data_IF_149945619680
#
_entry.id   IF_149945619680
#
_cell.length_a   1.000
_cell.length_b   1.000
_cell.length_c   1.000
_cell.angle_alpha   90.00
_cell.angle_beta   90.00
_cell.angle_gamma   90.00
#
_symmetry.space_group_name_H-M   'P 1'
#
loop_
_entity.id
_entity.type
_entity.pdbx_description
1 polymer ?
#
# COMPACT_ATOMS: atom_id res chain seq x y z
N UNK A 1 -67.37 30.11 -36.76
CA UNK A 1 -67.69 31.55 -35.84
C UNK A 1 -66.34 32.18 -34.95
N UNK A 2 -65.56 33.01 -35.72
CA UNK A 2 -65.60 34.43 -34.89
C UNK A 2 -65.82 34.81 -33.77
N UNK A 3 -64.75 34.95 -32.64
CA UNK A 3 -64.01 36.95 -32.87
C UNK A 3 -62.99 36.66 -31.78
N UNK A 4 -62.77 37.27 -32.20
CA UNK A 4 -62.05 38.83 -32.32
C UNK A 4 -61.44 39.37 -30.68
N UNK A 5 -60.41 39.62 -31.14
CA UNK A 5 -59.20 40.75 -30.09
C UNK A 5 -60.03 41.82 -29.00
N UNK A 6 -59.07 42.09 -27.74
CA UNK A 6 -59.21 43.20 -27.56
C UNK A 6 -57.47 43.45 -26.88
N UNK A 7 -56.86 44.34 -27.64
CA UNK A 7 -55.48 44.99 -27.02
C UNK A 7 -56.09 46.07 -26.04
N UNK A 8 -55.05 46.12 -25.04
CA UNK A 8 -54.65 47.47 -24.02
C UNK A 8 -53.49 47.33 -23.46
N UNK A 9 -53.06 48.53 -24.24
CA UNK A 9 -51.82 49.14 -24.25
C UNK A 9 -51.75 50.07 -22.76
N UNK A 10 -51.03 49.50 -21.69
CA UNK A 10 -50.52 50.66 -20.62
C UNK A 10 -49.21 50.53 -20.24
N UNK A 11 -48.75 52.08 -20.63
CA UNK A 11 -47.16 52.48 -20.34
C UNK A 11 -47.50 52.87 -19.01
N UNK A 12 -45.87 52.06 -17.72
CA UNK A 12 -45.84 52.57 -16.77
C UNK A 12 -44.06 53.05 -16.72
N UNK A 13 -44.05 53.94 -16.42
CA UNK A 13 -42.81 54.85 -16.07
C UNK A 13 -42.06 54.09 -15.49
N UNK A 14 -40.35 54.24 -16.25
CA UNK A 14 -39.21 53.97 -15.70
C UNK A 14 -38.48 54.70 -14.12
N UNK A 15 -38.36 54.19 -12.96
CA UNK A 15 -37.81 54.22 -12.09
C UNK A 15 -36.65 53.65 -11.70
N UNK A 16 -35.63 54.58 -11.95
CA UNK A 16 -34.20 53.50 -11.87
C UNK A 16 -33.70 53.39 -10.13
N UNK A 17 -33.87 52.12 -10.00
CA UNK A 17 -33.13 52.14 -8.45
C UNK A 17 -32.07 50.82 -8.71
N UNK A 18 -30.74 51.29 -8.75
CA UNK A 18 -29.11 50.61 -9.12
C UNK A 18 -29.11 49.87 -8.00
N UNK A 19 -29.55 48.58 -7.83
CA UNK A 19 -29.12 47.83 -6.90
C UNK A 19 -27.68 47.26 -7.16
N UNK A 20 -26.76 47.60 -6.05
CA UNK A 20 -25.40 47.28 -6.30
C UNK A 20 -25.28 46.15 -5.73
N UNK A 21 -25.54 44.74 -6.49
CA UNK A 21 -25.33 43.08 -5.83
C UNK A 21 -24.25 42.69 -6.05
N UNK A 22 -23.20 43.21 -4.54
CA UNK A 22 -21.80 42.69 -4.31
C UNK A 22 -22.39 41.60 -4.15
N UNK A 23 -21.52 40.45 -5.62
CA UNK A 23 -21.31 39.20 -5.81
C UNK A 23 -20.85 38.66 -4.68
N UNK A 24 -21.39 38.34 -3.84
CA UNK A 24 -20.77 37.27 -3.27
C UNK A 24 -20.00 36.11 -3.60
N UNK A 25 -19.08 35.81 -4.25
CA UNK A 25 -18.50 34.76 -4.74
C UNK A 25 -18.40 33.81 -3.68
N UNK A 26 -19.45 33.01 -3.43
CA UNK A 26 -19.38 32.06 -2.72
C UNK A 26 -18.39 30.65 -3.27
N UNK A 27 -17.11 30.84 -2.48
CA UNK A 27 -15.98 29.82 -2.93
C UNK A 27 -16.32 28.71 -2.89
N UNK A 28 -17.33 27.89 -3.41
CA UNK A 28 -17.58 26.85 -2.76
C UNK A 28 -16.34 25.76 -2.98
N UNK A 29 -15.62 25.98 -2.05
CA UNK A 29 -14.40 24.93 -1.56
C UNK A 29 -15.36 23.49 -2.39
N UNK A 30 -14.97 23.23 -3.45
CA UNK A 30 -15.49 21.63 -4.13
C UNK A 30 -14.29 20.71 -2.91
N UNK A 31 -14.66 20.24 -2.32
CA UNK A 31 -14.45 19.10 -2.13
C UNK A 31 -13.83 18.24 -2.88
N UNK A 32 -12.77 18.35 -2.68
CA UNK A 32 -11.65 17.79 -3.16
C UNK A 32 -12.28 16.45 -3.44
N UNK A 33 -12.98 15.64 -5.10
CA UNK A 33 -13.70 14.32 -5.00
C UNK A 33 -12.14 13.17 -4.20
N UNK A 34 -12.30 12.43 -3.96
CA UNK A 34 -11.95 11.55 -3.21
C UNK A 34 -11.07 10.88 -4.44
N UNK A 35 -9.60 10.67 -4.56
CA UNK A 35 -9.33 9.22 -5.76
C UNK A 35 -9.64 8.05 -5.61
N UNK A 36 -10.17 7.46 -7.03
CA UNK A 36 -10.10 6.09 -7.50
C UNK A 36 -8.97 5.56 -7.44
N UNK A 37 -9.08 4.42 -6.42
CA UNK A 37 -7.44 3.62 -5.99
C UNK A 37 -8.03 2.02 -6.22
N UNK A 38 -8.00 1.65 -7.32
CA UNK A 38 -7.73 -0.18 -7.64
C UNK A 38 -6.42 -0.96 -6.73
N UNK A 39 -7.15 -1.62 -5.90
CA UNK A 39 -6.10 -2.31 -5.26
C UNK A 39 -6.44 -3.79 -5.13
N UNK A 40 -5.48 -4.85 -4.81
CA UNK A 40 -5.57 -5.59 -4.83
C UNK A 40 -6.48 -6.23 -3.51
N UNK A 41 -7.01 -7.31 -3.61
CA UNK A 41 -8.05 -8.04 -2.72
C UNK A 41 -7.55 -8.08 -1.63
N UNK A 42 -6.34 -8.56 -0.96
CA UNK A 42 -5.93 -8.84 0.23
C UNK A 42 -5.64 -7.32 1.54
N UNK A 43 -6.02 -5.96 0.60
CA UNK A 43 -6.25 -4.70 1.17
C UNK A 43 -7.47 -4.14 1.62
N UNK A 44 -8.33 -4.90 1.04
CA UNK A 44 -9.70 -4.41 1.67
C UNK A 44 -10.05 -3.91 2.70
N UNK A 45 -9.45 -4.62 3.84
CA UNK A 45 -9.64 -3.32 5.54
C UNK A 45 -8.98 -2.53 5.26
N UNK A 46 -7.29 -2.55 5.08
CA UNK A 46 -5.95 -2.43 5.75
C UNK A 46 -6.43 -0.40 4.97
N UNK A 47 -6.86 -0.31 3.46
CA UNK A 47 -6.99 1.17 2.43
C UNK A 47 -8.01 2.00 3.69
N UNK A 48 -9.34 1.32 3.63
CA UNK A 48 -10.04 2.49 4.38
C UNK A 48 -10.08 2.96 5.49
N UNK A 49 -8.96 2.10 6.67
CA UNK A 49 -8.49 2.54 7.62
C UNK A 49 -7.15 3.13 7.70
N UNK A 50 -6.48 3.33 6.74
CA UNK A 50 -5.83 4.64 6.11
C UNK A 50 -6.53 5.83 5.56
N UNK A 51 -7.41 5.89 4.72
CA UNK A 51 -8.43 6.89 4.36
C UNK A 51 -9.79 6.48 3.69
N UNK A 52 -10.62 6.66 4.65
CA UNK A 52 -11.70 6.39 4.04
C UNK A 52 -12.29 7.34 3.21
N UNK A 53 -12.01 8.70 2.85
CA UNK A 53 -12.37 9.55 1.94
C UNK A 53 -12.09 9.42 0.35
N UNK A 54 -11.60 7.97 0.24
CA UNK A 54 -11.19 7.49 -1.65
C UNK A 54 -12.11 6.70 -1.86
N UNK A 55 -12.46 6.01 -2.75
CA UNK A 55 -13.13 5.41 -3.66
C UNK A 55 -12.26 4.15 -3.89
N UNK A 56 -12.47 3.17 -3.43
CA UNK A 56 -11.68 1.46 -3.59
C UNK A 56 -12.80 0.99 -4.57
N UNK A 57 -11.75 0.18 -5.34
CA UNK A 57 -12.29 -0.96 -6.35
C UNK A 57 -11.30 -2.08 -5.78
N UNK A 58 -11.33 -3.00 -5.25
CA UNK A 58 -10.81 -4.25 -4.91
C UNK A 58 -10.82 -5.18 -5.94
N UNK A 59 -9.64 -5.82 -5.94
CA UNK A 59 -10.09 -7.31 -7.05
C UNK A 59 -8.61 -8.15 -7.14
N UNK A 60 -8.67 -8.62 -8.16
CA UNK A 60 -7.11 -9.31 -8.70
C UNK A 60 -6.48 -8.40 -9.15
N UNK A 61 -4.99 -8.22 -9.04
CA UNK A 61 -4.03 -7.19 -9.46
C UNK A 61 -3.96 -7.22 -10.99
N UNK A 62 -4.46 -8.71 -11.56
CA UNK A 62 -3.91 -8.62 -12.87
C UNK A 62 -5.76 -8.27 -13.64
N UNK A 63 -6.73 -8.69 -13.10
CA UNK A 63 -7.63 -7.89 -13.41
C UNK A 63 -8.09 -6.36 -13.78
N UNK A 64 -7.54 -5.85 -12.23
CA UNK A 64 -7.37 -4.55 -11.87
C UNK A 64 -6.14 -3.51 -13.25
N UNK A 65 -5.38 -4.33 -13.42
CA UNK A 65 -4.27 -3.79 -14.79
C UNK A 65 -4.96 -3.92 -16.05
N UNK A 66 -5.96 -4.99 -16.46
CA UNK A 66 -6.60 -4.92 -17.44
C UNK A 66 -7.71 -3.70 -17.87
N UNK A 67 -8.06 -4.04 -16.32
CA UNK A 67 -9.25 -2.55 -16.59
C UNK A 67 -8.67 -1.14 -17.00
N UNK A 68 -7.35 -1.35 -15.77
CA UNK A 68 -7.21 0.06 -16.05
C UNK A 68 -6.16 0.23 -17.97
N UNK A 69 -5.98 -0.49 -18.43
CA UNK A 69 -5.42 -0.61 -19.94
C UNK A 69 -6.75 -0.31 -20.70
N UNK A 70 -7.68 -0.93 -20.60
CA UNK A 70 -9.04 -0.54 -21.11
C UNK A 70 -9.54 0.82 -20.87
N UNK A 71 -9.14 1.81 -19.88
CA UNK A 71 -9.64 2.85 -19.62
C UNK A 71 -10.45 2.88 -18.60
N UNK A 72 -10.72 2.05 -17.72
CA UNK A 72 -11.40 2.52 -16.15
C UNK A 72 -10.65 3.59 -15.38
N UNK A 73 -11.45 4.83 -14.70
CA UNK A 73 -11.23 5.54 -14.04
C UNK A 73 -10.12 5.38 -12.95
N UNK A 74 -9.04 4.99 -13.06
CA UNK A 74 -8.13 4.76 -11.86
C UNK A 74 -7.14 5.75 -11.59
N UNK A 75 -6.84 6.26 -10.59
CA UNK A 75 -5.96 7.39 -10.17
C UNK A 75 -4.39 6.37 -9.76
N UNK A 76 -4.91 5.70 -8.81
CA UNK A 76 -3.57 4.43 -8.47
C UNK A 76 -4.00 3.25 -9.03
N UNK A 77 -2.83 2.91 -9.15
CA UNK A 77 -2.99 1.01 -8.77
C UNK A 77 -1.88 0.29 -7.53
N UNK A 78 -2.81 -0.54 -6.87
CA UNK A 78 -1.77 -1.06 -5.60
C UNK A 78 -1.64 -2.84 -5.89
N UNK A 79 -1.23 -3.07 -6.18
CA UNK A 79 -1.00 -4.51 -6.57
C UNK A 79 -0.06 -5.27 -5.64
N UNK A 80 -0.50 -6.88 -5.71
CA UNK A 80 -0.28 -7.90 -4.77
C UNK A 80 1.46 -8.72 -5.26
N UNK A 81 1.71 -7.67 -6.07
CA UNK A 81 3.09 -8.20 -7.22
C UNK A 81 3.98 -6.68 -7.59
N UNK A 82 4.96 -7.32 -7.58
CA UNK A 82 6.13 -6.12 -8.95
C UNK A 82 5.68 -6.14 -10.17
N UNK A 83 5.21 -7.16 -10.74
CA UNK A 83 5.43 -8.20 -12.18
C UNK A 83 3.94 -7.00 -12.62
N UNK A 84 2.90 -6.91 -12.40
CA UNK A 84 1.99 -6.08 -13.10
C UNK A 84 2.18 -4.60 -12.88
N UNK A 85 2.43 -4.13 -12.01
CA UNK A 85 2.28 -2.41 -12.36
C UNK A 85 3.96 -2.27 -13.38
N UNK A 86 5.02 -2.94 -12.87
CA UNK A 86 6.31 -3.22 -14.29
C UNK A 86 5.95 -2.92 -15.25
N UNK A 87 4.88 -3.99 -15.85
CA UNK A 87 4.15 -4.31 -17.23
C UNK A 87 3.19 -3.17 -17.26
N UNK A 88 2.37 -2.18 -17.00
CA UNK A 88 1.94 -1.08 -16.98
C UNK A 88 2.71 -0.14 -17.28
N UNK A 89 3.59 0.23 -16.40
CA UNK A 89 4.94 1.07 -16.52
C UNK A 89 5.52 1.10 -17.82
N UNK A 90 6.25 -0.27 -18.02
CA UNK A 90 6.67 -0.43 -19.85
C UNK A 90 5.97 -0.01 -20.88
N UNK A 91 4.52 -0.09 -20.52
CA UNK A 91 3.26 0.08 -21.61
C UNK A 91 2.93 1.83 -21.39
N UNK A 92 3.84 2.39 -20.41
CA UNK A 92 3.28 4.11 -20.34
C UNK A 92 1.96 4.14 -19.80
N UNK A 93 1.45 3.04 -19.12
CA UNK A 93 0.20 3.25 -18.51
C UNK A 93 -0.16 3.34 -17.12
N UNK A 94 1.02 3.48 -16.21
CA UNK A 94 1.12 3.98 -14.91
C UNK A 94 2.53 5.09 -14.74
N UNK A 95 2.88 5.68 -13.92
CA UNK A 95 3.92 6.59 -13.88
C UNK A 95 5.04 5.17 -13.00
N UNK A 96 6.77 5.49 -12.68
CA UNK A 96 7.39 4.54 -12.41
C UNK A 96 6.90 3.68 -10.77
N UNK A 97 6.36 2.35 -11.03
CA UNK A 97 6.24 1.75 -9.67
C UNK A 97 6.71 2.04 -8.45
N UNK A 98 6.25 1.87 -7.06
CA UNK A 98 6.61 2.37 -5.89
C UNK A 98 6.90 0.95 -5.00
N UNK A 99 7.57 0.03 -4.43
CA UNK A 99 7.38 -0.80 -3.47
C UNK A 99 7.08 -0.02 -2.49
N UNK A 100 5.97 -0.99 -1.85
CA UNK A 100 5.27 0.09 -0.44
C UNK A 100 5.06 -1.05 0.92
N UNK A 101 4.91 -2.26 0.86
CA UNK A 101 4.69 -3.49 1.87
C UNK A 101 5.30 -5.15 0.90
N UNK A 102 5.11 -5.42 1.83
CA UNK A 102 5.54 -7.03 1.49
C UNK A 102 4.50 -7.83 2.48
N UNK A 103 3.94 -9.10 2.37
CA UNK A 103 3.64 -10.44 2.59
C UNK A 103 3.98 -11.67 2.77
N UNK A 104 3.34 -12.65 3.44
CA UNK A 104 4.11 -14.12 2.95
C UNK A 104 2.98 -14.47 2.68
N UNK A 105 2.96 -15.99 2.04
CA UNK A 105 2.02 -17.17 1.32
C UNK A 105 1.55 -17.70 2.83
N UNK A 106 0.51 -18.14 3.25
CA UNK A 106 -0.19 -19.19 4.17
C UNK A 106 -1.23 -19.88 3.48
N UNK A 107 -1.56 -21.11 4.09
CA UNK A 107 -2.35 -21.61 3.81
C UNK A 107 -3.38 -21.32 5.07
N UNK A 108 -5.00 -21.25 4.69
CA UNK A 108 -5.81 -21.51 5.62
C UNK A 108 -6.83 -22.49 5.66
N UNK A 109 -7.28 -23.01 6.57
CA UNK A 109 -8.46 -24.13 6.67
C UNK A 109 -9.58 -23.75 7.75
N UNK A 110 -10.55 -24.24 7.39
CA UNK A 110 -12.02 -23.91 7.75
C UNK A 110 -11.70 -23.79 9.56
N UNK A 111 -12.36 -23.28 10.89
CA UNK A 111 -11.87 -22.46 12.01
C UNK A 111 -12.00 -24.07 12.87
N UNK A 112 -13.20 -25.61 12.21
CA UNK A 112 -13.25 -26.68 12.82
C UNK A 112 -12.16 -27.30 12.33
N UNK A 113 -11.62 -27.63 11.17
CA UNK A 113 -10.46 -28.01 10.28
C UNK A 113 -11.11 -29.92 10.50
N UNK A 114 -11.81 -29.56 9.58
CA UNK A 114 -12.59 -31.10 9.58
C UNK A 114 -11.43 -32.40 9.21
N UNK A 115 -10.60 -31.99 8.22
CA UNK A 115 -9.76 -32.58 7.37
C UNK A 115 -8.48 -33.02 8.21
N UNK A 116 -8.60 -32.26 9.12
CA UNK A 116 -6.92 -32.49 10.31
C UNK A 116 -5.77 -32.07 10.01
N UNK A 117 -5.90 -31.27 8.80
CA UNK A 117 -4.53 -30.67 8.06
C UNK A 117 -3.56 -29.77 9.43
N UNK A 118 -2.68 -30.10 9.64
CA UNK A 118 -2.02 -29.77 10.40
C UNK A 118 -0.20 -28.79 9.61
N UNK A 119 -0.45 -29.09 7.83
CA UNK A 119 0.90 -28.88 7.87
C UNK A 119 0.31 -29.04 6.23
N UNK A 120 1.77 -28.29 5.04
CA UNK A 120 1.54 -28.24 3.55
C UNK A 120 1.59 -29.48 3.07
N UNK A 121 1.78 -30.75 3.47
CA UNK A 121 2.37 -32.00 3.16
C UNK A 121 1.41 -32.81 3.54
N UNK A 122 0.06 -32.04 4.30
CA UNK A 122 -1.09 -33.09 4.61
C UNK A 122 -1.82 -32.35 3.58
N UNK A 123 -1.83 -31.48 2.76
CA UNK A 123 -2.56 -31.49 1.51
C UNK A 123 -2.35 -32.18 0.45
N UNK A 124 -1.32 -33.39 0.50
CA UNK A 124 -1.21 -34.27 -0.61
C UNK A 124 -1.57 -35.71 -0.27
N UNK A 125 -2.50 -35.61 0.93
CA UNK A 125 -3.29 -37.05 0.86
C UNK A 125 -4.63 -36.93 0.07
N UNK A 126 -4.71 -38.13 -0.24
CA UNK A 126 -6.01 -38.19 -1.04
C UNK A 126 -7.25 -37.80 -0.40
N UNK A 127 -8.11 -37.08 -1.32
CA UNK A 127 -9.34 -36.91 -0.39
C UNK A 127 -9.30 -35.89 -0.21
N UNK A 128 -8.21 -34.74 -0.05
CA UNK A 128 -8.09 -33.39 0.89
C UNK A 128 -8.83 -32.62 -0.73
N UNK A 129 -9.77 -31.49 -0.30
CA UNK A 129 -10.41 -30.65 -0.97
C UNK A 129 -9.75 -29.36 -0.92
N UNK A 130 -9.05 -28.69 -1.78
CA UNK A 130 -8.21 -27.71 -1.75
C UNK A 130 -8.93 -26.83 -2.88
N UNK A 131 -8.75 -25.48 -2.17
CA UNK A 131 -9.18 -24.13 -3.54
C UNK A 131 -8.12 -23.11 -3.05
N UNK A 132 -6.90 -22.75 -4.81
CA UNK A 132 -6.34 -21.65 -4.54
C UNK A 132 -7.01 -20.72 -5.89
N UNK A 133 -6.30 -19.94 -5.96
CA UNK A 133 -6.30 -18.75 -6.65
C UNK A 133 -5.72 -19.05 -8.13
N UNK A 134 -6.22 -18.57 -9.37
CA UNK A 134 -5.28 -19.11 -11.04
C UNK A 134 -3.93 -18.60 -10.60
N UNK A 135 -3.04 -19.48 -11.23
CA UNK A 135 -1.78 -18.95 -11.55
C UNK A 135 -1.31 -17.66 -12.03
N UNK A 136 -2.56 -17.10 -12.92
CA UNK A 136 -2.22 -15.78 -13.53
C UNK A 136 -3.08 -14.71 -12.29
N UNK A 137 -2.75 -14.90 -11.63
CA UNK A 137 -3.50 -14.22 -10.39
C UNK A 137 -2.01 -13.91 -9.48
N UNK A 138 -1.94 -13.10 -8.96
CA UNK A 138 -0.67 -12.72 -7.58
C UNK A 138 -0.66 -13.45 -6.96
N UNK A 139 -1.58 -14.12 -5.86
CA UNK A 139 -1.21 -15.29 -4.99
C UNK A 139 -1.29 -16.62 -5.25
N UNK A 140 -2.32 -17.08 -6.48
CA UNK A 140 -2.00 -18.25 -7.25
C UNK A 140 -0.37 -18.53 -7.99
N UNK A 141 -0.15 -17.18 -8.65
CA UNK A 141 1.66 -17.37 -8.68
C UNK A 141 2.41 -17.73 -7.58
N UNK A 142 2.30 -17.06 -6.76
CA UNK A 142 3.33 -17.41 -5.95
C UNK A 142 3.04 -18.76 -5.16
N UNK A 143 1.53 -19.28 -5.27
CA UNK A 143 1.54 -21.15 -4.43
C UNK A 143 1.85 -21.56 -5.54
N UNK A 144 2.02 -21.45 -6.88
CA UNK A 144 2.83 -22.56 -7.96
C UNK A 144 4.12 -22.48 -7.40
N UNK A 145 4.78 -21.09 -7.34
CA UNK A 145 6.39 -21.14 -7.15
C UNK A 145 6.79 -22.01 -5.97
N UNK A 146 6.27 -21.68 -4.77
CA UNK A 146 6.06 -22.42 -3.56
C UNK A 146 5.84 -24.12 -3.68
N UNK A 147 5.01 -24.34 -4.03
CA UNK A 147 4.70 -25.89 -4.12
C UNK A 147 5.47 -26.77 -5.40
N UNK A 148 6.47 -25.80 -6.90
CA UNK A 148 7.81 -26.40 -7.66
C UNK A 148 8.74 -26.12 -6.59
N UNK A 149 8.99 -25.29 -6.10
CA UNK A 149 10.31 -25.53 -4.66
C UNK A 149 9.73 -26.71 -3.61
N UNK A 150 9.39 -26.93 -3.11
CA UNK A 150 8.85 -27.45 -2.49
C UNK A 150 8.90 -29.42 -2.97
N UNK A 151 8.69 -29.17 -4.44
CA UNK A 151 8.61 -30.86 -5.30
C UNK A 151 7.37 -31.53 -4.86
N UNK A 152 6.24 -30.53 -4.68
CA UNK A 152 4.60 -31.42 -4.06
C UNK A 152 3.54 -30.82 -5.02
N UNK A 153 3.83 -29.70 -6.08
CA UNK A 153 3.22 -29.37 -6.93
C UNK A 153 2.21 -30.34 -7.55
N UNK A 154 2.30 -31.02 -8.22
CA UNK A 154 1.80 -32.43 -9.06
C UNK A 154 0.47 -33.45 -7.90
N UNK A 155 1.11 -33.41 -6.66
CA UNK A 155 0.05 -34.04 -5.88
C UNK A 155 -0.87 -33.46 -5.17
N UNK A 156 -0.37 -31.90 -4.98
CA UNK A 156 -1.42 -30.94 -4.27
C UNK A 156 -2.60 -30.61 -5.45
N UNK A 157 -1.52 -30.34 -7.02
CA UNK A 157 -2.71 -29.65 -8.13
C UNK A 157 -3.86 -30.79 -8.17
N UNK A 158 -3.39 -32.66 -7.89
CA UNK A 158 -4.39 -33.27 -7.93
C UNK A 158 -5.85 -33.53 -6.54
N UNK A 159 -5.35 -32.96 -6.25
CA UNK A 159 -6.70 -32.24 -4.93
C UNK A 159 -7.92 -30.84 -5.12
N UNK A 160 -7.00 -29.91 -5.79
CA UNK A 160 -7.54 -28.78 -6.19
C UNK A 160 -9.01 -29.19 -6.78
N UNK A 161 -9.62 -28.83 -6.63
CA UNK A 161 -11.15 -28.56 -6.97
C UNK A 161 -11.86 -27.19 -7.67
N UNK A 162 -11.33 -26.06 -7.69
CA UNK A 162 -11.75 -24.82 -7.68
C UNK A 162 -10.30 -24.27 -7.94
N UNK A 163 -10.63 -23.08 -8.96
CA UNK A 163 -9.53 -22.12 -9.18
C UNK A 163 -10.41 -20.72 -9.40
N UNK A 164 -9.63 -19.68 -8.42
CA UNK A 164 -10.47 -18.34 -8.08
C UNK A 164 -9.41 -17.44 -8.65
N UNK A 165 -10.19 -16.30 -8.74
CA UNK A 165 -9.94 -15.05 -9.32
C UNK A 165 -9.13 -14.23 -8.33
N UNK A 166 -9.16 -14.12 -7.08
CA UNK A 166 -8.55 -13.09 -5.98
C UNK A 166 -8.52 -14.32 -4.79
N UNK A 167 -7.66 -13.64 -4.02
CA UNK A 167 -7.47 -14.46 -2.94
C UNK A 167 -8.66 -14.48 -1.67
N UNK A 168 -9.70 -13.19 -2.24
CA UNK A 168 -10.67 -12.78 -0.96
C UNK A 168 -11.90 -14.08 -1.58
N UNK A 169 -11.83 -14.97 -2.71
CA UNK A 169 -12.84 -15.78 -2.92
C UNK A 169 -12.13 -16.85 -2.74
N UNK A 170 -10.98 -17.27 -2.18
CA UNK A 170 -10.25 -18.83 -1.74
C UNK A 170 -10.75 -18.34 0.06
N UNK A 171 -10.58 -17.30 0.28
CA UNK A 171 -11.02 -16.83 1.81
C UNK A 171 -11.78 -17.60 2.26
N UNK A 172 -12.89 -17.34 1.28
CA UNK A 172 -14.30 -17.06 1.31
C UNK A 172 -14.56 -18.36 1.67
N UNK A 173 -14.92 -19.36 0.26
CA UNK A 173 -15.05 -20.44 0.60
C UNK A 173 -14.37 -21.36 1.39
N UNK A 174 -13.24 -21.10 2.33
CA UNK A 174 -12.26 -22.14 3.09
C UNK A 174 -13.62 -21.71 4.49
N UNK A 175 -13.81 -20.38 4.68
CA UNK A 175 -14.36 -19.93 5.57
C UNK A 175 -15.97 -20.30 6.02
N UNK A 176 -16.74 -20.76 4.84
CA UNK A 176 -17.81 -21.63 4.47
C UNK A 176 -17.66 -22.87 4.95
N UNK A 177 -16.92 -23.48 4.82
CA UNK A 177 -16.26 -25.16 4.99
C UNK A 177 -16.28 -25.58 3.72
N UNK A 178 -16.42 -24.91 2.07
CA UNK A 178 -16.84 -25.74 0.97
C UNK A 178 -15.99 -26.63 0.91
N UNK A 179 -14.76 -26.29 1.27
CA UNK A 179 -13.21 -26.76 0.93
C UNK A 179 -12.72 -27.24 2.32
N UNK A 180 -11.20 -27.86 2.36
CA UNK A 180 -10.50 -28.16 3.32
C UNK A 180 -9.55 -27.53 3.73
N UNK A 181 -9.41 -26.51 2.67
CA UNK A 181 -7.97 -25.89 2.29
C UNK A 181 -8.21 -25.16 1.54
N UNK A 182 -7.06 -23.90 1.76
CA UNK A 182 -6.64 -22.77 0.42
C UNK A 182 -5.43 -22.39 0.35
N UNK A 183 -4.67 -21.31 -0.49
CA UNK A 183 -3.99 -20.98 -0.68
C UNK A 183 -4.02 -19.26 -0.36
N UNK A 184 -3.92 -18.14 0.40
CA UNK A 184 -3.77 -16.91 0.78
C UNK A 184 -2.73 -16.41 0.99
N UNK A 185 -3.27 -15.25 1.55
CA UNK A 185 -1.57 -14.41 2.20
C UNK A 185 -2.11 -14.34 3.63
N UNK A 186 -1.21 -14.16 4.35
CA UNK A 186 -1.04 -13.85 5.49
C UNK A 186 -2.03 -13.20 6.58
N UNK A 187 -2.02 -11.65 5.79
CA UNK A 187 -2.78 -10.37 5.70
C UNK A 187 -4.29 -11.16 5.54
N UNK A 188 -4.79 -11.86 4.49
CA UNK A 188 -6.30 -12.73 5.03
C UNK A 188 -6.58 -13.42 5.93
N UNK A 189 -5.72 -14.21 6.53
CA UNK A 189 -5.74 -14.68 7.70
C UNK A 189 -5.67 -13.73 8.66
N UNK A 190 -5.09 -13.00 9.21
CA UNK A 190 -5.55 -11.74 10.18
C UNK A 190 -6.55 -11.31 10.47
N UNK A 191 -7.18 -10.72 9.38
CA UNK A 191 -8.18 -10.27 9.45
C UNK A 191 -9.65 -11.19 9.72
N UNK A 192 -10.04 -11.96 9.25
CA UNK A 192 -10.69 -12.96 9.50
C UNK A 192 -10.14 -14.48 10.83
N UNK A 193 -9.44 -14.71 11.79
CA UNK A 193 -9.20 -15.32 12.84
C UNK A 193 -10.45 -16.02 13.39
N UNK A 194 -11.50 -15.90 13.22
CA UNK A 194 -12.82 -16.72 13.76
C UNK A 194 -12.96 -17.74 12.82
N UNK A 195 -13.08 -17.68 11.46
CA UNK A 195 -13.65 -18.75 11.01
C UNK A 195 -12.65 -19.41 10.33
N UNK A 196 -11.00 -19.10 10.42
CA UNK A 196 -10.11 -19.63 9.64
C UNK A 196 -9.10 -19.96 10.58
N UNK A 197 -8.19 -21.16 10.44
CA UNK A 197 -7.26 -21.77 11.72
C UNK A 197 -5.42 -21.56 9.99
N UNK A 198 -5.22 -20.52 10.69
CA UNK A 198 -3.80 -20.58 10.05
C UNK A 198 -2.63 -22.32 9.95
N UNK A 199 -2.66 -22.43 8.36
CA UNK A 199 -1.49 -23.66 8.57
C UNK A 199 -0.26 -22.65 8.03
N UNK A 200 1.07 -22.66 8.78
CA UNK A 200 2.16 -22.36 7.78
C UNK A 200 2.78 -22.72 6.65
N UNK A 201 3.02 -22.27 6.07
CA UNK A 201 4.24 -22.09 4.34
C UNK A 201 5.44 -22.34 4.85
N UNK A 202 6.31 -23.56 5.25
CA UNK A 202 8.12 -23.08 5.55
C UNK A 202 8.56 -22.32 5.34
N UNK A 203 9.19 -21.48 6.41
CA UNK A 203 9.76 -20.39 6.03
C UNK A 203 11.04 -20.24 4.79
N UNK A 204 11.77 -21.57 4.97
CA UNK A 204 12.65 -21.28 3.58
C UNK A 204 11.86 -21.29 2.04
N UNK A 205 10.68 -22.36 2.06
CA UNK A 205 9.96 -22.27 0.77
C UNK A 205 9.36 -21.15 0.48
N UNK A 206 9.01 -19.60 1.59
CA UNK A 206 8.30 -18.53 1.38
C UNK A 206 8.75 -17.88 0.07
N UNK A 207 8.37 -17.15 -1.25
CA UNK A 207 8.45 -16.37 -2.23
C UNK A 207 8.71 -15.03 -1.32
N UNK A 208 9.75 -14.39 -1.80
CA UNK A 208 9.85 -12.63 -1.97
C UNK A 208 8.48 -12.22 -1.98
N UNK A 209 7.54 -12.12 -1.12
CA UNK A 209 6.23 -11.35 -2.15
C UNK A 209 6.43 -9.65 -1.20
N UNK A 210 6.01 -9.02 -2.83
CA UNK A 210 6.35 -6.91 -2.10
C UNK A 210 5.00 -6.78 -3.54
N UNK A 211 4.45 -5.84 -2.77
CA UNK A 211 3.67 -5.22 -3.52
C UNK A 211 4.28 -4.05 -3.65
N UNK A 212 3.97 -3.41 -4.54
CA UNK A 212 4.13 -2.60 -5.56
C UNK A 212 2.64 -1.07 -5.94
N UNK A 213 2.75 -0.10 -5.95
CA UNK A 213 1.80 0.77 -6.55
C UNK A 213 2.22 1.78 -7.34
N UNK A 214 1.66 2.31 -7.80
CA UNK A 214 1.62 3.25 -9.25
C UNK A 214 0.64 4.47 -9.51
N UNK A 215 1.12 5.50 -9.46
CA UNK A 215 -0.37 6.24 -10.23
C UNK A 215 -0.39 6.12 -11.59
N UNK A 216 -1.56 6.43 -12.28
CA UNK A 216 -2.21 6.05 -13.17
C UNK A 216 -1.74 7.59 -14.35
N UNK A 217 -1.21 7.39 -15.31
CA UNK A 217 -0.38 8.20 -16.12
C UNK A 217 -1.54 8.87 -16.63
N UNK A 218 -2.50 8.50 -16.82
CA UNK A 218 -4.08 9.69 -17.12
C UNK A 218 -4.38 10.33 -16.00
N UNK A 219 -4.76 9.91 -14.92
CA UNK A 219 -4.92 10.63 -13.93
C UNK A 219 -5.16 12.06 -13.46
N UNK A 220 -6.31 12.52 -14.10
CA UNK A 220 -6.17 14.70 -13.31
C UNK A 220 -5.65 14.81 -12.20
N UNK A 221 -5.65 14.03 -11.12
CA UNK A 221 -5.18 14.02 -9.69
C UNK A 221 -3.86 13.65 -9.41
N UNK A 222 -2.99 13.33 -10.46
CA UNK A 222 -1.33 13.28 -9.73
C UNK A 222 -0.86 13.96 -8.61
N UNK A 223 -1.10 15.01 -8.04
CA UNK A 223 -0.65 15.58 -6.97
C UNK A 223 -1.11 14.82 -5.76
N UNK A 224 -2.75 14.96 -5.83
CA UNK A 224 -3.62 14.11 -4.46
C UNK A 224 -3.21 12.39 -4.49
N UNK A 225 -2.70 12.07 -5.41
CA UNK A 225 -2.13 10.11 -6.04
C UNK A 225 -0.93 10.65 -5.07
N UNK A 226 0.02 10.88 -5.44
CA UNK A 226 1.07 11.52 -4.75
C UNK A 226 1.25 11.46 -3.53
N UNK A 227 0.43 12.20 -3.30
CA UNK A 227 0.26 12.96 -1.81
C UNK A 227 -0.26 11.68 -0.37
N UNK A 228 -1.33 10.77 -1.35
CA UNK A 228 -1.87 9.65 -0.60
C UNK A 228 -0.56 8.56 -0.63
N UNK A 229 0.24 8.49 -1.55
CA UNK A 229 1.17 7.60 -2.53
C UNK A 229 1.93 8.01 -0.29
N UNK A 230 2.12 8.67 -0.19
CA UNK A 230 3.22 9.18 0.60
C UNK A 230 2.20 9.43 2.26
N UNK A 231 1.15 9.36 2.29
CA UNK A 231 0.79 8.77 3.13
C UNK A 231 0.73 7.66 3.47
N UNK A 232 0.81 6.63 2.58
CA UNK A 232 0.61 4.86 2.24
C UNK A 232 2.18 4.80 3.32
N UNK A 233 3.20 5.11 2.71
CA UNK A 233 4.59 5.12 3.11
C UNK A 233 4.84 5.59 3.92
N UNK A 234 3.86 6.58 5.23
CA UNK A 234 4.51 7.20 6.64
C UNK A 234 4.23 6.34 7.63
N UNK A 235 5.15 5.86 8.21
CA UNK A 235 5.29 5.40 9.86
C UNK A 235 3.91 4.97 10.12
N UNK A 236 2.64 5.73 9.90
CA UNK A 236 1.20 5.09 10.67
C UNK A 236 0.23 4.92 9.68
N UNK A 237 0.58 4.89 8.28
CA UNK A 237 0.22 4.46 7.26
C UNK A 237 0.79 2.57 7.07
N UNK A 238 2.36 2.50 7.46
CA UNK A 238 2.98 1.62 7.57
C UNK A 238 2.72 0.26 8.81
N UNK A 239 2.60 1.11 9.90
CA UNK A 239 1.40 0.86 11.04
C UNK A 239 0.31 0.15 11.12
N UNK A 240 -0.64 0.56 10.03
CA UNK A 240 -2.00 0.13 9.69
C UNK A 240 -1.78 -1.27 8.90
N UNK A 241 -1.03 -1.44 7.97
CA UNK A 241 -0.36 -2.81 7.42
C UNK A 241 0.05 -3.88 8.22
N UNK A 242 1.18 -3.39 9.17
CA UNK A 242 1.35 -4.53 10.17
C UNK A 242 0.76 -4.99 10.70
N UNK A 243 0.06 -3.88 11.60
CA UNK A 243 -1.69 -4.82 12.16
C UNK A 243 -2.19 -5.73 11.57
N UNK A 244 -2.24 -5.66 10.57
CA UNK A 244 -3.09 -6.52 9.70
C UNK A 244 -2.63 -7.44 8.51
N UNK A 245 -1.36 -7.71 9.12
CA UNK A 245 -0.50 -9.38 9.36
C UNK A 245 0.56 -8.62 7.50
N UNK A 246 0.62 -7.73 7.41
CA UNK A 246 1.36 -7.39 6.34
C UNK A 246 3.05 -7.61 7.40
N UNK A 247 3.90 -7.33 6.03
CA UNK A 247 5.46 -7.10 6.78
C UNK A 247 6.08 -5.81 5.64
N UNK A 248 6.68 -5.12 6.37
CA UNK A 248 7.49 -3.92 6.19
C UNK A 248 7.95 -4.35 5.26
N UNK A 249 8.05 -3.23 4.03
CA UNK A 249 9.78 -3.40 3.50
C UNK A 249 11.20 -3.08 4.18
N UNK A 250 11.27 -3.95 4.19
CA UNK A 250 12.73 -4.13 4.55
C UNK A 250 13.44 -2.44 4.46
N UNK A 251 13.89 -0.98 5.15
CA UNK A 251 13.75 -0.24 4.89
C UNK A 251 15.57 -0.55 4.36
N UNK A 252 16.24 -0.26 3.06
CA UNK A 252 17.65 -0.33 2.91
C UNK A 252 18.55 0.08 4.26
N UNK A 253 19.13 -0.50 4.54
CA UNK A 253 20.15 0.29 5.14
C UNK A 253 20.65 1.49 5.22
N UNK A 254 20.45 2.86 6.26
CA UNK A 254 20.58 4.21 5.74
C UNK A 254 22.28 4.47 5.27
N UNK A 255 22.33 5.64 4.11
CA UNK A 255 23.88 5.53 4.35
C UNK A 255 24.08 6.97 4.61
N UNK A 256 25.31 8.11 5.06
CA UNK A 256 25.44 8.86 4.76
C UNK A 256 26.79 9.21 4.28
N UNK A 257 26.62 10.28 3.28
CA UNK A 257 27.35 10.77 2.46
C UNK A 257 27.99 11.88 2.59
N UNK A 258 27.52 13.42 3.43
CA UNK A 258 27.65 14.28 3.57
C UNK A 258 26.94 14.88 4.94
N UNK A 259 27.59 16.04 5.48
CA UNK A 259 27.51 16.44 6.76
C UNK A 259 27.34 17.98 6.39
N UNK A 260 26.74 18.46 6.71
CA UNK A 260 26.62 19.76 7.01
C UNK A 260 25.79 20.45 8.03
N UNK A 261 26.39 21.86 8.40
CA UNK A 261 28.25 22.01 8.68
C UNK A 261 28.53 20.77 9.20
N UNK A 262 29.93 20.33 8.78
CA UNK A 262 31.05 19.86 9.57
C UNK A 262 31.33 20.36 10.98
N UNK A 263 30.99 21.02 11.41
CA UNK A 263 31.50 22.13 12.25
C UNK A 263 30.29 22.72 13.03
N UNK A 264 29.70 22.74 14.48
CA UNK A 264 28.68 22.78 14.94
C UNK A 264 28.58 23.37 16.23
N UNK A 265 27.83 23.99 17.02
CA UNK A 265 28.16 24.39 18.42
C UNK A 265 26.80 23.58 19.07
N UNK A 266 26.68 23.25 20.32
CA UNK A 266 25.50 22.47 21.07
C UNK A 266 24.53 23.34 20.66
N UNK A 267 23.02 22.55 20.42
CA UNK A 267 21.87 22.98 20.27
C UNK A 267 22.00 23.34 18.29
N UNK A 268 23.08 23.88 17.68
CA UNK A 268 23.32 23.74 16.75
C UNK A 268 22.73 22.48 15.31
N UNK A 269 21.88 23.01 14.47
CA UNK A 269 21.44 22.06 13.26
C UNK A 269 22.29 21.80 12.37
N UNK A 270 22.48 20.46 12.01
CA UNK A 270 23.41 19.54 11.38
C UNK A 270 22.33 18.91 10.26
N UNK A 271 22.60 19.09 8.96
CA UNK A 271 21.69 18.24 8.03
C UNK A 271 22.98 17.06 7.23
N UNK A 272 22.52 16.25 7.17
CA UNK A 272 22.72 14.79 6.84
C UNK A 272 22.18 14.80 5.27
N UNK A 273 23.12 14.62 4.41
CA UNK A 273 22.76 13.70 3.07
C UNK A 273 23.14 12.76 2.84
N UNK A 274 22.53 11.85 2.17
CA UNK A 274 22.56 10.20 2.16
C UNK A 274 21.48 9.45 1.35
N UNK A 275 21.34 8.44 1.54
CA UNK A 275 19.74 7.41 1.52
C UNK A 275 19.59 6.87 2.13
N UNK A 276 17.85 6.18 2.26
CA UNK A 276 17.18 5.25 3.21
C UNK A 276 16.65 5.95 4.49
N UNK A 277 17.02 7.35 4.63
CA UNK A 277 16.75 8.13 5.80
C UNK A 277 15.16 7.86 6.41
N UNK A 278 14.20 7.54 5.55
CA UNK A 278 12.54 7.04 5.73
C UNK A 278 12.82 6.24 6.45
N UNK A 279 11.87 6.17 8.03
CA UNK A 279 12.24 4.86 8.63
C UNK A 279 13.21 5.42 9.71
N UNK A 280 13.87 6.12 9.55
CA UNK A 280 15.10 6.57 11.02
C UNK A 280 13.55 6.49 12.23
N UNK A 281 14.83 5.21 12.71
CA UNK A 281 14.60 5.24 14.38
C UNK A 281 15.41 6.09 15.36
N UNK A 282 16.65 6.26 15.15
CA UNK A 282 17.49 6.33 16.05
C UNK A 282 18.74 7.62 15.32
N UNK A 283 18.85 8.45 15.74
CA UNK A 283 20.52 9.15 15.17
C UNK A 283 20.99 9.66 16.65
N UNK A 284 22.04 9.33 17.22
CA UNK A 284 22.89 9.79 17.50
C UNK A 284 24.45 10.50 17.15
N UNK A 285 24.77 10.85 17.96
CA UNK A 285 26.67 11.54 17.97
C UNK A 285 27.23 10.67 19.24
N UNK A 286 28.33 9.61 18.93
CA UNK A 286 29.26 9.04 19.72
C UNK A 286 28.24 8.54 20.92
N UNK A 287 26.84 8.16 20.47
CA UNK A 287 26.15 7.00 21.68
C UNK A 287 24.82 8.47 22.22
N UNK A 288 25.36 9.48 22.14
CA UNK A 288 24.24 10.38 23.15
C UNK A 288 23.20 10.94 21.53
N UNK A 289 21.81 10.45 22.04
CA UNK A 289 21.23 10.72 21.43
C UNK A 289 20.53 12.10 20.62
N UNK A 290 20.33 12.22 19.60
CA UNK A 290 19.95 13.48 18.88
C UNK A 290 18.59 13.94 18.87
N UNK A 291 17.98 14.86 18.70
CA UNK A 291 16.08 14.74 18.28
C UNK A 291 17.00 15.11 16.80
N UNK A 292 15.87 14.71 15.70
CA UNK A 292 16.19 14.83 14.27
C UNK A 292 14.32 14.83 13.83
N UNK A 293 14.88 15.03 12.56
CA UNK A 293 13.66 15.33 11.52
C UNK A 293 14.29 14.63 10.37
N UNK A 294 13.50 13.59 9.44
CA UNK A 294 13.38 13.17 8.34
C UNK A 294 12.64 13.95 7.39
N UNK A 295 13.70 14.50 6.76
CA UNK A 295 13.34 15.64 5.41
C UNK A 295 12.83 15.02 4.15
N UNK A 296 13.49 13.97 3.76
CA UNK A 296 13.09 13.13 2.67
C UNK A 296 14.14 12.15 2.87
N UNK A 297 13.54 10.93 2.11
CA UNK A 297 14.49 9.94 1.68
C UNK A 297 15.83 10.25 1.80
N UNK A 298 16.34 11.31 1.55
CA UNK A 298 17.82 11.65 1.14
C UNK A 298 18.69 12.52 1.98
N UNK A 299 17.67 13.07 2.84
CA UNK A 299 18.01 14.56 3.71
C UNK A 299 16.93 14.23 5.18
N UNK A 300 18.45 14.41 6.38
CA UNK A 300 17.73 14.18 7.29
C UNK A 300 18.62 15.66 8.29
N UNK A 301 17.74 15.88 9.16
CA UNK A 301 18.35 17.05 10.10
C UNK A 301 18.01 16.57 11.44
N UNK A 302 18.86 17.15 12.41
CA UNK A 302 19.27 17.10 13.55
C UNK A 302 20.42 18.05 13.94
N UNK A 303 19.29 18.26 15.67
CA UNK A 303 20.18 18.99 16.48
C UNK A 303 21.06 18.69 17.44
N UNK A 304 22.36 19.20 17.67
CA UNK A 304 23.01 18.75 18.62
C UNK A 304 23.06 18.44 19.99
N UNK A 305 23.19 17.43 20.88
CA UNK A 305 22.48 17.54 21.84
C UNK A 305 23.73 18.46 23.18
N UNK A 306 23.19 18.72 24.16
CA UNK A 306 24.51 19.39 25.09
C UNK A 306 24.96 18.55 25.43
N UNK A 307 25.10 16.79 26.03
CA UNK A 307 26.30 16.24 25.92
C UNK A 307 26.81 15.52 25.08
N UNK A 308 26.90 15.80 23.60
CA UNK A 308 27.94 15.36 22.43
C UNK A 308 29.37 15.89 22.86
N UNK A 309 30.10 15.17 22.59
CA UNK A 309 31.67 15.65 21.99
C UNK A 309 31.44 15.32 20.46
N UNK A 310 32.73 15.79 19.68
CA UNK A 310 33.02 15.66 18.66
C UNK A 310 32.96 14.09 18.06
N UNK A 311 32.39 13.60 17.06
CA UNK A 311 32.54 12.57 16.84
C UNK A 311 31.93 11.97 15.74
N UNK A 312 31.34 10.69 15.20
CA UNK A 312 30.65 10.25 14.14
C UNK A 312 28.82 10.34 14.57
N UNK A 313 28.38 10.71 13.68
CA UNK A 313 26.55 10.19 13.74
C UNK A 313 26.65 9.01 13.54
N UNK A 314 25.58 8.56 14.27
CA UNK A 314 25.08 7.32 13.86
C UNK A 314 23.58 7.55 13.20
N UNK A 315 23.09 7.08 12.24
CA UNK A 315 21.84 7.03 11.75
C UNK A 315 21.39 5.15 11.47
N UNK A 316 20.54 4.55 12.91
CA UNK A 316 20.13 3.65 12.70
C UNK A 316 18.49 3.34 11.77
N UNK A 317 18.07 2.44 11.46
CA UNK A 317 16.61 2.22 10.89
C UNK A 317 16.67 0.78 11.36
N UNK A 318 15.10 0.13 10.88
CA UNK A 318 14.85 -1.50 11.31
C UNK A 318 16.02 -2.42 10.45
N UNK A 319 16.29 -2.02 9.59
CA UNK A 319 17.40 -2.74 8.26
C UNK A 319 18.81 -2.67 9.26
N UNK A 320 19.19 -1.66 9.49
CA UNK A 320 20.70 -1.25 10.35
C UNK A 320 21.21 0.07 10.23
N UNK A 321 22.18 0.10 10.50
CA UNK A 321 22.99 1.63 11.21
C UNK A 321 24.24 1.92 9.94
N UNK A 322 23.82 3.16 9.68
CA UNK A 322 24.72 3.90 9.02
C UNK A 322 25.80 5.12 9.86
N UNK A 323 27.18 5.24 9.46
CA UNK A 323 28.03 6.36 10.25
C UNK A 323 27.87 6.85 9.65
N UNK A 324 28.83 8.44 9.92
CA UNK A 324 29.05 9.62 8.95
C UNK A 324 30.56 9.65 9.10
N UNK A 325 31.07 10.57 8.47
CA UNK A 325 32.01 11.31 8.62
C UNK A 325 32.00 11.99 10.57
N UNK A 326 33.10 12.80 10.67
CA UNK A 326 33.55 13.49 12.03
C UNK A 326 33.01 14.53 11.76
N UNK A 327 31.31 14.62 12.61
CA UNK A 327 31.10 16.28 13.33
C UNK A 327 32.50 17.08 14.44
N UNK A 328 32.89 18.17 13.86
CA UNK A 328 33.27 18.80 14.75
C UNK A 328 32.26 19.68 15.77
N UNK A 329 32.26 19.80 17.01
CA UNK A 329 31.52 20.27 17.68
C UNK A 329 32.23 21.45 18.76
N UNK A 330 31.95 22.49 18.90
CA UNK A 330 32.40 23.74 19.10
C UNK A 330 31.88 24.53 20.02
#
# INVERSE_FOLDING_TARGET
MRFSRIISLLAVVALGAALTVAGAQANSSKTAAGLTIFAGSSMTTVLPEIDSGNTYSFGSSTTLATQIRNGAPADVLMSANTTVPASLYAAGVVEKPVNFIRNTLAIVVPKSNPAGIKSIYDLTKPGVEIDEAASTVPVGSYTVQVLNQMGINDAIQANVVSKETSDANVVAKVALGQVDAGFVYLSDYVIDPTHLTLIKVPAWAQPKITYAMAIVTKSPNQATAQAWMNKVLSPAGQAIFVKDGFLPIAAAVPTVTKISPARAKVGGTVTLTGTNFTGTTSVTIQGVAAKFKVVSARKLTLTVPAKAKSGTITVTNPSGTATSKRLRIT
#
